data_IF_185841145469
#
_entry.id   IF_185841145469
#
_cell.length_a   1.000
_cell.length_b   1.000
_cell.length_c   1.000
_cell.angle_alpha   90.00
_cell.angle_beta   90.00
_cell.angle_gamma   90.00
#
_symmetry.space_group_name_H-M   'P 1'
#
loop_
_entity.id
_entity.type
_entity.pdbx_description
1 polymer ?
#
# COMPACT_ATOMS: atom_id res chain seq x y z
N UNK A 1 62.62 7.16 -4.26
CA UNK A 1 63.32 7.99 -2.84
C UNK A 1 62.37 9.49 -3.23
N UNK A 2 61.04 9.33 -2.61
CA UNK A 2 60.26 10.76 -2.31
C UNK A 2 59.80 10.55 -1.49
N UNK A 3 59.40 10.90 -0.48
CA UNK A 3 59.12 12.10 0.24
C UNK A 3 57.83 12.26 0.79
N UNK A 4 57.52 11.86 1.83
CA UNK A 4 56.35 11.80 2.44
C UNK A 4 56.86 13.42 3.40
N UNK A 5 55.79 14.41 2.97
CA UNK A 5 55.66 15.44 3.77
C UNK A 5 53.99 15.51 4.81
N UNK A 6 54.40 14.85 6.31
CA UNK A 6 52.97 15.50 7.20
C UNK A 6 52.81 16.97 7.05
N UNK A 7 51.22 17.23 6.74
CA UNK A 7 51.00 18.15 7.52
C UNK A 7 49.75 18.38 8.29
N UNK A 8 50.19 18.57 9.65
CA UNK A 8 49.43 18.79 10.80
C UNK A 8 49.21 20.19 10.87
N UNK A 9 48.10 20.44 11.46
CA UNK A 9 47.77 21.77 12.28
C UNK A 9 47.10 23.23 10.59
N UNK A 10 45.89 22.97 10.83
CA UNK A 10 45.48 24.85 10.95
C UNK A 10 43.37 24.13 11.45
N UNK A 11 43.59 24.94 12.93
CA UNK A 11 42.40 24.77 13.57
C UNK A 11 42.19 25.93 13.04
N UNK A 12 40.93 26.37 12.35
CA UNK A 12 39.90 27.63 12.43
C UNK A 12 39.17 27.57 11.41
N UNK A 13 37.90 26.99 12.60
CA UNK A 13 36.44 26.49 12.05
C UNK A 13 35.89 27.81 12.66
N UNK A 14 36.05 29.00 12.09
CA UNK A 14 34.80 29.83 12.85
C UNK A 14 33.26 29.98 12.72
N UNK A 15 32.58 29.89 13.58
CA UNK A 15 31.56 29.34 13.64
C UNK A 15 30.00 30.70 13.69
N UNK A 16 30.99 31.51 12.56
CA UNK A 16 29.68 32.81 11.87
C UNK A 16 29.78 32.67 10.65
N UNK A 17 29.92 31.95 10.03
CA UNK A 17 29.30 31.78 8.45
C UNK A 17 27.68 31.21 8.46
N UNK A 18 26.75 32.36 8.88
CA UNK A 18 25.87 32.32 8.50
C UNK A 18 25.53 32.02 6.57
N UNK A 19 25.36 30.57 7.32
CA UNK A 19 24.25 29.79 5.88
C UNK A 19 23.34 30.75 5.47
N UNK A 20 23.34 31.10 4.28
CA UNK A 20 22.39 32.17 3.33
C UNK A 20 21.56 31.02 3.13
N UNK A 21 20.20 31.01 3.72
CA UNK A 21 19.88 30.13 3.30
C UNK A 21 19.04 30.90 1.54
N UNK A 22 19.29 30.13 1.00
CA UNK A 22 19.30 30.04 -0.40
C UNK A 22 17.41 29.61 -0.47
N UNK A 23 16.93 30.99 -0.69
CA UNK A 23 15.97 30.87 -1.32
C UNK A 23 15.46 30.29 -2.52
N UNK A 24 15.17 28.89 -2.29
CA UNK A 24 14.76 27.81 -3.15
C UNK A 24 13.69 28.06 -3.55
N UNK A 25 12.98 28.62 -5.13
CA UNK A 25 11.85 28.86 -5.88
C UNK A 25 10.80 27.85 -5.01
N UNK A 26 9.46 28.14 -4.54
CA UNK A 26 8.25 26.85 -4.23
C UNK A 26 8.39 25.94 -5.49
N UNK A 27 8.49 26.67 -6.74
CA UNK A 27 8.58 25.47 -8.13
C UNK A 27 9.30 24.47 -8.10
N UNK A 28 10.74 24.68 -7.17
CA UNK A 28 11.48 23.65 -7.05
C UNK A 28 11.19 22.44 -6.02
N UNK A 29 10.66 22.98 -4.92
CA UNK A 29 9.78 22.18 -3.94
C UNK A 29 9.47 21.65 -4.47
N UNK A 30 8.17 21.66 -5.09
CA UNK A 30 6.73 20.53 -5.69
C UNK A 30 7.77 19.62 -6.31
N UNK A 31 8.57 20.16 -7.27
CA UNK A 31 9.30 18.98 -8.43
C UNK A 31 10.32 18.10 -7.35
N UNK A 32 11.16 18.44 -6.32
CA UNK A 32 11.89 18.16 -5.70
C UNK A 32 11.16 17.24 -4.28
N UNK A 33 10.19 17.22 -4.16
CA UNK A 33 8.74 16.37 -3.62
C UNK A 33 8.30 15.42 -4.22
N UNK A 34 8.39 15.52 -5.49
CA UNK A 34 7.95 14.37 -6.30
C UNK A 34 8.48 13.56 -6.77
N UNK A 35 9.90 14.40 -6.15
CA UNK A 35 11.37 13.39 -6.43
C UNK A 35 11.43 12.44 -5.73
N UNK A 36 11.26 13.04 -4.79
CA UNK A 36 11.74 11.99 -2.98
C UNK A 36 10.01 11.33 -2.67
N UNK A 37 9.02 11.60 -2.99
CA UNK A 37 7.75 10.69 -3.01
C UNK A 37 7.82 9.84 -4.24
N UNK A 38 8.88 10.24 -5.58
CA UNK A 38 9.14 9.08 -6.18
C UNK A 38 10.31 7.82 -5.66
N UNK A 39 11.09 8.20 -5.17
CA UNK A 39 12.34 7.73 -4.60
C UNK A 39 12.05 7.04 -3.21
N UNK A 40 10.94 7.50 -2.62
CA UNK A 40 11.23 6.74 -0.81
C UNK A 40 9.54 6.09 -1.62
N UNK A 41 9.00 6.20 -2.48
CA UNK A 41 7.79 5.04 -2.91
C UNK A 41 8.36 3.91 -3.54
N UNK A 42 9.81 3.60 -2.94
CA UNK A 42 9.87 2.07 -3.12
C UNK A 42 8.60 1.41 -2.67
N UNK A 43 8.03 1.67 -3.78
CA UNK A 43 6.03 0.21 -3.95
C UNK A 43 6.80 -0.84 -2.70
N UNK A 44 6.27 -0.69 -1.71
CA UNK A 44 5.81 -1.37 -0.50
C UNK A 44 4.31 -2.29 -1.21
N UNK A 45 5.29 -3.49 -2.32
CA UNK A 45 3.43 -3.97 -2.59
C UNK A 45 2.70 -4.93 -1.69
N UNK A 46 1.64 -4.49 -1.49
CA UNK A 46 1.16 -5.46 -0.53
C UNK A 46 0.80 -6.86 -0.82
N UNK A 47 1.61 -7.75 0.74
CA UNK A 47 1.69 -8.98 0.59
C UNK A 47 0.42 -9.53 0.74
N UNK A 48 0.46 -10.51 -0.38
CA UNK A 48 -0.78 -11.20 -0.60
C UNK A 48 -0.60 -12.96 0.50
N UNK A 49 -1.22 -14.04 0.81
CA UNK A 49 -1.11 -15.20 0.85
C UNK A 49 -2.20 -15.77 0.21
N UNK A 50 -1.31 -17.06 -0.36
CA UNK A 50 -2.27 -17.95 -1.35
C UNK A 50 -2.14 -19.51 -0.52
N UNK A 51 -3.82 -19.93 -0.31
CA UNK A 51 -3.46 -21.04 0.66
C UNK A 51 -4.59 -22.24 -0.43
N UNK A 52 -3.71 -22.65 -0.95
CA UNK A 52 -4.50 -23.74 -1.69
C UNK A 52 -3.82 -25.34 -2.02
N UNK A 53 -4.16 -26.57 -1.47
CA UNK A 53 -3.57 -27.98 -2.08
C UNK A 53 -3.28 -27.77 -3.61
N UNK A 54 -3.98 -27.41 -4.58
CA UNK A 54 -3.62 -28.04 -5.98
C UNK A 54 -2.40 -26.48 -6.42
N UNK A 55 -1.36 -27.32 -6.73
CA UNK A 55 -0.11 -26.58 -7.01
C UNK A 55 -0.40 -25.34 -8.51
N UNK A 56 -1.10 -26.44 -9.55
CA UNK A 56 -1.55 -25.27 -10.64
C UNK A 56 -2.21 -24.38 -10.40
N UNK A 57 -3.35 -24.34 -9.30
CA UNK A 57 -4.28 -23.27 -8.99
C UNK A 57 -3.15 -22.09 -8.15
N UNK A 58 -2.00 -22.29 -7.29
CA UNK A 58 -1.43 -21.70 -6.98
C UNK A 58 -0.57 -20.85 -7.72
N UNK A 59 0.09 -21.40 -8.91
CA UNK A 59 0.41 -20.83 -9.84
C UNK A 59 -0.02 -19.64 -10.74
N UNK A 60 -0.95 -20.32 -10.98
CA UNK A 60 -1.26 -19.54 -12.01
C UNK A 60 -2.20 -18.04 -10.97
N UNK A 61 -2.30 -17.89 -9.98
CA UNK A 61 -3.05 -17.13 -9.07
C UNK A 61 -2.01 -16.25 -8.62
N UNK A 62 -0.38 -16.98 -7.89
CA UNK A 62 0.75 -16.25 -7.85
C UNK A 62 1.27 -15.68 -9.21
N UNK A 63 1.19 -16.00 -10.27
CA UNK A 63 1.82 -15.24 -11.66
C UNK A 63 0.76 -13.85 -11.79
N UNK A 64 -0.49 -14.12 -12.04
CA UNK A 64 -0.97 -12.95 -12.15
C UNK A 64 -1.04 -12.14 -11.65
N UNK A 65 -1.29 -12.54 -10.05
CA UNK A 65 -1.37 -11.30 -9.10
C UNK A 65 0.09 -10.45 -9.13
N UNK A 66 1.14 -10.89 -9.14
CA UNK A 66 2.34 -10.19 -9.10
C UNK A 66 2.67 -9.48 -10.22
N UNK A 67 1.98 -10.16 -11.53
CA UNK A 67 1.74 -9.25 -12.65
C UNK A 67 0.70 -7.81 -12.49
N UNK A 68 0.02 -8.15 -11.51
CA UNK A 68 -1.33 -7.58 -10.86
C UNK A 68 -0.73 -5.96 -10.20
N UNK A 69 1.04 -7.06 -9.37
CA UNK A 69 1.91 -5.38 -8.85
C UNK A 69 1.90 -5.71 -7.33
N UNK A 70 1.23 -7.16 -6.92
CA UNK A 70 1.05 -7.36 -5.84
C UNK A 70 2.56 -8.43 -5.25
N UNK A 71 3.03 -8.86 -4.15
CA UNK A 71 4.21 -9.39 -3.25
C UNK A 71 2.75 -10.60 -2.88
N UNK A 72 3.45 -11.90 -3.56
CA UNK A 72 2.50 -13.18 -3.54
C UNK A 72 3.67 -14.10 -2.85
N UNK A 73 3.07 -15.14 -2.07
CA UNK A 73 3.74 -15.82 -0.89
C UNK A 73 2.55 -17.36 -1.18
N UNK A 74 2.89 -18.79 -0.94
CA UNK A 74 2.05 -19.70 -1.38
C UNK A 74 2.16 -20.42 -0.54
N UNK A 75 0.69 -20.94 0.25
CA UNK A 75 1.16 -22.17 1.00
C UNK A 75 0.28 -23.92 0.42
N UNK A 76 1.08 -24.76 0.84
CA UNK A 76 0.38 -25.81 0.25
C UNK A 76 -0.95 -26.41 1.02
N UNK A 77 -0.90 -25.96 2.23
CA UNK A 77 -2.22 -26.69 3.49
C UNK A 77 -2.40 -25.29 4.60
N UNK A 78 -3.20 -25.69 5.52
CA UNK A 78 -3.79 -24.49 6.12
C UNK A 78 -2.35 -24.45 7.26
N UNK A 79 -2.22 -25.70 7.74
CA UNK A 79 -0.66 -25.58 8.68
C UNK A 79 0.31 -24.96 8.06
N UNK A 80 0.78 -25.04 7.10
CA UNK A 80 2.14 -24.22 6.56
C UNK A 80 1.53 -23.37 6.78
N UNK A 81 0.44 -22.44 6.07
CA UNK A 81 -0.08 -21.10 6.41
C UNK A 81 -0.07 -20.44 7.38
N UNK A 82 -0.74 -21.42 8.35
CA UNK A 82 -0.62 -20.82 9.57
C UNK A 82 1.05 -20.31 10.56
N UNK A 83 1.73 -21.36 10.03
CA UNK A 83 3.47 -21.25 10.22
C UNK A 83 3.94 -19.63 9.72
N UNK A 84 3.42 -19.89 8.34
CA UNK A 84 3.89 -18.51 7.66
C UNK A 84 3.45 -17.30 7.91
N UNK A 85 2.31 -16.69 8.49
CA UNK A 85 1.61 -15.97 8.95
C UNK A 85 1.93 -14.66 9.77
N UNK A 86 2.13 -13.54 9.01
CA UNK A 86 3.02 -12.33 9.66
C UNK A 86 1.85 -11.55 9.13
N UNK A 87 2.16 -10.27 10.14
CA UNK A 87 1.46 -8.72 10.43
C UNK A 87 1.81 -8.43 8.86
N UNK A 88 2.59 -8.55 7.87
CA UNK A 88 3.13 -8.27 6.60
C UNK A 88 1.74 -8.74 5.34
N UNK A 89 1.06 -9.73 5.69
CA UNK A 89 0.10 -9.93 4.64
C UNK A 89 -1.27 -8.90 4.76
N UNK A 90 -1.43 -8.53 3.55
CA UNK A 90 -2.69 -7.66 3.44
C UNK A 90 -3.97 -8.49 3.32
N UNK A 91 -4.03 -9.74 2.49
CA UNK A 91 -5.02 -10.51 2.37
C UNK A 91 -4.80 -11.78 1.95
N UNK A 92 -5.99 -12.81 2.61
CA UNK A 92 -5.46 -14.21 2.45
C UNK A 92 -6.49 -14.53 1.31
N UNK A 93 -6.09 -15.09 -0.02
CA UNK A 93 -6.95 -15.76 -0.73
C UNK A 93 -6.99 -17.52 0.07
N UNK A 94 -7.71 -18.04 0.17
CA UNK A 94 -8.23 -19.54 1.39
C UNK A 94 -9.57 -20.33 0.27
N UNK A 95 -8.16 -21.84 0.02
CA UNK A 95 -9.42 -22.85 -0.30
C UNK A 95 -10.18 -23.27 0.93
N UNK A 96 -11.48 -23.17 0.62
CA UNK A 96 -12.08 -24.22 1.71
C UNK A 96 -11.79 -25.40 1.62
N UNK A 97 -11.51 -26.12 0.73
CA UNK A 97 -11.50 -28.05 0.15
C UNK A 97 -10.13 -27.92 0.36
N UNK A 98 -9.91 -28.44 1.29
CA UNK A 98 -8.11 -28.96 1.52
C UNK A 98 -7.92 -29.79 2.04
N UNK A 99 -7.12 -31.05 1.81
CA UNK A 99 -6.92 -31.87 2.81
C UNK A 99 -6.08 -31.61 4.01
N UNK A 100 -6.45 -32.49 5.42
CA UNK A 100 -6.32 -31.64 6.91
C UNK A 100 -7.25 -30.61 7.43
N UNK A 101 -6.47 -29.64 8.15
CA UNK A 101 -7.03 -28.75 8.02
C UNK A 101 -8.18 -27.91 6.71
N UNK A 102 -9.33 -28.00 7.11
CA UNK A 102 -10.13 -26.92 6.12
C UNK A 102 -9.48 -25.41 6.11
N UNK A 103 -10.03 -24.50 4.72
CA UNK A 103 -9.74 -23.42 5.00
C UNK A 103 -11.36 -22.38 6.00
N UNK A 104 -12.01 -23.23 6.26
CA UNK A 104 -13.04 -22.82 7.02
C UNK A 104 -12.47 -22.75 8.23
N UNK A 105 -11.90 -24.12 9.05
CA UNK A 105 -11.27 -24.15 10.40
C UNK A 105 -10.31 -23.47 10.17
N UNK A 106 -9.37 -22.89 9.58
CA UNK A 106 -7.93 -22.02 9.37
C UNK A 106 -8.43 -20.90 10.20
N UNK A 107 -9.96 -20.12 9.10
CA UNK A 107 -10.31 -19.20 9.16
C UNK A 107 -10.68 -18.87 10.81
N UNK A 108 -11.34 -19.58 11.56
CA UNK A 108 -11.99 -19.91 12.82
C UNK A 108 -10.44 -19.60 13.90
N UNK A 109 -10.00 -20.37 13.27
CA UNK A 109 -8.34 -20.34 14.00
C UNK A 109 -7.69 -19.05 13.67
N UNK A 110 -8.03 -18.22 12.48
CA UNK A 110 -7.51 -16.77 12.39
C UNK A 110 -8.28 -15.50 13.44
N UNK A 111 -9.51 -15.79 13.32
CA UNK A 111 -9.94 -14.75 14.26
C UNK A 111 -10.48 -15.15 15.72
N UNK A 112 -10.29 -16.58 15.87
CA UNK A 112 -10.72 -17.03 17.57
C UNK A 112 -8.88 -16.64 18.21
N UNK A 113 -7.94 -17.49 17.44
CA UNK A 113 -6.99 -17.97 18.54
C UNK A 113 -5.74 -16.85 18.17
N UNK A 114 -5.22 -15.80 16.63
CA UNK A 114 -5.00 -15.45 16.54
C UNK A 114 -5.05 -14.10 16.44
N UNK A 115 -6.17 -13.85 16.97
CA UNK A 115 -7.29 -12.39 17.11
C UNK A 115 -6.82 -11.28 15.99
N UNK A 116 -6.50 -12.25 14.64
CA UNK A 116 -6.37 -11.19 12.91
C UNK A 116 -7.52 -10.58 12.32
N UNK A 117 -7.33 -9.84 11.88
CA UNK A 117 -8.55 -9.27 11.06
C UNK A 117 -8.06 -8.99 9.77
N UNK A 118 -6.92 -9.45 8.87
CA UNK A 118 -6.57 -9.77 8.04
C UNK A 118 -7.49 -10.38 6.84
N UNK A 119 -7.97 -9.67 5.63
CA UNK A 119 -9.34 -9.80 4.89
C UNK A 119 -8.83 -11.34 4.44
N UNK A 120 -10.06 -12.35 4.35
CA UNK A 120 -9.95 -13.69 3.69
C UNK A 120 -11.09 -13.25 2.46
N UNK A 121 -10.75 -13.84 1.76
CA UNK A 121 -11.53 -14.49 0.17
C UNK A 121 -11.61 -15.81 -0.06
N UNK A 122 -12.56 -16.94 0.34
CA UNK A 122 -12.63 -17.79 0.19
C UNK A 122 -12.80 -18.54 -1.44
N UNK A 123 -11.62 -19.17 -1.86
CA UNK A 123 -11.52 -19.80 -3.44
C UNK A 123 -12.83 -21.22 -2.80
N UNK A 124 -13.81 -21.60 -3.54
CA UNK A 124 -14.78 -22.97 -3.15
C UNK A 124 -15.29 -22.98 -3.84
N UNK A 125 -15.51 -24.74 -4.53
CA UNK A 125 -16.32 -25.53 -5.35
C UNK A 125 -17.48 -25.58 -4.68
N UNK A 126 -17.89 -25.40 -3.64
CA UNK A 126 -19.03 -24.80 -3.59
C UNK A 126 -19.91 -23.49 -3.31
N UNK A 127 -21.25 -24.36 -4.13
CA UNK A 127 -22.26 -22.91 -4.68
C UNK A 127 -23.37 -22.85 -3.33
N UNK A 128 -23.67 -23.69 -2.68
CA UNK A 128 -24.85 -23.67 -2.33
C UNK A 128 -24.79 -22.72 -0.68
N UNK A 129 -25.77 -22.36 -0.85
CA UNK A 129 -26.33 -20.96 0.22
C UNK A 129 -25.68 -21.34 1.54
N UNK A 130 -26.11 -22.25 2.23
CA UNK A 130 -25.69 -23.20 2.94
C UNK A 130 -24.11 -22.80 3.58
N UNK A 131 -23.09 -23.31 2.54
CA UNK A 131 -21.67 -23.01 2.74
C UNK A 131 -21.44 -21.72 2.53
N UNK A 132 -21.88 -20.57 1.84
CA UNK A 132 -21.68 -19.08 1.64
C UNK A 132 -22.19 -18.32 3.15
N UNK A 133 -23.36 -18.86 3.88
CA UNK A 133 -23.30 -18.38 5.31
C UNK A 133 -22.50 -19.03 6.23
N UNK A 134 -21.65 -20.20 6.01
CA UNK A 134 -20.93 -20.90 6.94
C UNK A 134 -19.63 -20.17 6.69
N UNK A 135 -19.05 -19.83 5.70
CA UNK A 135 -18.13 -18.81 5.17
C UNK A 135 -18.00 -18.09 5.63
N UNK A 136 -19.06 -16.96 5.79
CA UNK A 136 -19.36 -15.56 6.53
C UNK A 136 -19.20 -15.63 8.15
N UNK A 137 -19.91 -16.45 8.39
CA UNK A 137 -19.52 -17.25 9.86
C UNK A 137 -18.58 -17.23 10.55
N UNK A 138 -17.41 -17.75 9.70
CA UNK A 138 -16.05 -17.92 9.40
C UNK A 138 -15.44 -17.12 10.16
N UNK A 139 -15.74 -15.53 9.09
CA UNK A 139 -14.82 -14.63 9.36
C UNK A 139 -14.23 -14.49 8.16
N UNK A 140 -14.65 -14.76 6.76
CA UNK A 140 -14.13 -14.49 5.43
C UNK A 140 -15.05 -13.14 4.97
N UNK A 141 -14.50 -12.53 4.13
CA UNK A 141 -14.82 -11.23 4.06
C UNK A 141 -15.40 -10.93 2.35
N UNK A 142 -15.01 -11.77 1.50
CA UNK A 142 -15.46 -12.30 0.29
C UNK A 142 -15.35 -14.11 -0.12
N UNK A 143 -16.34 -13.83 -1.15
CA UNK A 143 -16.43 -15.37 -1.95
C UNK A 143 -15.82 -15.60 -3.48
N UNK A 144 -15.13 -16.50 -4.02
CA UNK A 144 -15.46 -16.49 -5.55
C UNK A 144 -15.13 -18.24 -5.81
N UNK A 145 -16.22 -18.60 -6.22
CA UNK A 145 -17.19 -19.91 -6.84
C UNK A 145 -15.75 -20.65 -8.05
N UNK A 146 -14.71 -21.59 -7.71
CA UNK A 146 -14.52 -22.34 -8.94
C UNK A 146 -15.52 -23.22 -9.71
N UNK A 147 -15.32 -23.05 -11.21
CA UNK A 147 -14.52 -22.42 -11.53
C UNK A 147 -14.25 -20.79 -11.90
N UNK A 148 -12.96 -19.84 -11.61
CA UNK A 148 -12.94 -18.39 -11.58
C UNK A 148 -12.39 -17.81 -12.72
N UNK A 149 -12.47 -16.73 -13.29
CA UNK A 149 -11.85 -16.23 -13.87
C UNK A 149 -10.64 -15.48 -13.30
N UNK A 150 -9.43 -15.42 -13.54
CA UNK A 150 -8.54 -14.17 -13.15
C UNK A 150 -8.23 -12.93 -12.66
N UNK A 151 -9.44 -12.39 -14.03
CA UNK A 151 -10.10 -11.31 -13.65
C UNK A 151 -10.87 -10.48 -12.45
N UNK A 152 -11.69 -12.14 -12.89
CA UNK A 152 -12.48 -11.63 -11.17
C UNK A 152 -12.11 -11.96 -9.73
N UNK A 153 -10.31 -12.44 -9.85
CA UNK A 153 -10.19 -12.83 -8.58
C UNK A 153 -9.22 -11.45 -8.32
N UNK A 154 -8.43 -11.35 -9.32
CA UNK A 154 -8.22 -9.30 -8.98
C UNK A 154 -8.84 -8.79 -8.71
N UNK A 155 -10.09 -8.41 -9.47
CA UNK A 155 -11.04 -7.27 -8.96
C UNK A 155 -11.57 -7.29 -7.73
N UNK A 156 -11.84 -8.87 -7.38
CA UNK A 156 -11.88 -8.38 -5.46
C UNK A 156 -11.11 -8.64 -4.98
N UNK A 157 -9.93 -9.09 -5.02
CA UNK A 157 -8.85 -8.85 -4.28
C UNK A 157 -8.39 -6.97 -4.23
N UNK A 158 -8.84 -6.36 -5.27
CA UNK A 158 -8.47 -4.70 -4.88
C UNK A 158 -9.98 -4.24 -3.98
N UNK A 159 -11.05 -4.99 -4.64
CA UNK A 159 -12.51 -4.17 -3.61
C UNK A 159 -11.98 -4.29 -2.16
N UNK A 160 -11.74 -5.62 -1.75
CA UNK A 160 -11.51 -6.04 -0.24
C UNK A 160 -10.52 -4.89 0.22
N UNK A 161 -9.44 -5.27 -0.53
CA UNK A 161 -7.72 -4.43 -0.04
C UNK A 161 -8.46 -2.95 0.14
N UNK A 162 -9.35 -2.16 -1.04
CA UNK A 162 -9.87 -1.17 -0.46
C UNK A 162 -10.72 -0.72 0.36
N UNK A 163 -11.55 -1.73 0.96
CA UNK A 163 -12.56 -1.57 1.96
C UNK A 163 -11.71 -1.67 3.44
N UNK A 164 -10.57 -2.82 3.47
CA UNK A 164 -9.88 -2.93 4.23
C UNK A 164 -8.12 -1.96 4.51
N UNK A 165 -8.59 -1.17 3.97
CA UNK A 165 -7.26 -0.01 4.14
C UNK A 165 -8.34 0.86 5.29
N UNK A 166 -7.70 1.04 6.06
CA UNK A 166 -8.72 1.91 7.08
C UNK A 166 -9.17 2.79 6.46
N UNK A 167 -10.23 2.80 6.23
CA UNK A 167 -11.16 4.36 5.49
C UNK A 167 -10.01 5.27 6.46
N UNK A 168 -9.63 5.54 5.71
CA UNK A 168 -9.09 7.53 6.52
C UNK A 168 -10.66 8.15 6.52
N UNK A 169 -11.24 7.58 7.70
CA UNK A 169 -11.80 8.68 8.44
C UNK A 169 -10.65 10.11 8.23
N UNK A 170 -11.17 10.71 7.15
CA UNK A 170 -10.21 12.10 6.75
C UNK A 170 -9.94 12.22 8.20
N UNK A 171 -9.02 11.95 8.44
CA UNK A 171 -8.20 12.97 9.63
C UNK A 171 -7.98 13.87 8.66
N UNK A 172 -8.92 15.20 8.25
CA UNK A 172 -8.35 16.10 7.75
C UNK A 172 -6.67 16.63 7.72
N UNK A 173 -5.95 15.59 8.32
CA UNK A 173 -4.49 15.67 8.53
C UNK A 173 -3.52 14.44 7.99
N UNK A 174 -3.32 14.62 6.76
CA UNK A 174 -2.46 13.87 5.88
C UNK A 174 -1.11 13.99 7.01
N UNK A 175 -0.31 13.33 7.47
CA UNK A 175 1.43 12.95 7.94
C UNK A 175 2.08 12.54 7.14
N UNK A 176 2.78 12.62 6.74
CA UNK A 176 4.48 11.97 6.45
C UNK A 176 5.78 12.85 6.46
N UNK A 177 6.28 11.85 6.70
CA UNK A 177 7.44 12.48 7.54
C UNK A 177 7.56 14.20 8.67
N UNK A 178 8.15 14.98 7.42
CA UNK A 178 8.28 16.39 8.04
C UNK A 178 6.80 17.15 7.55
N UNK A 179 6.27 16.52 6.66
CA UNK A 179 5.41 17.53 5.42
C UNK A 179 3.62 16.63 6.66
N UNK A 180 3.49 18.23 6.88
CA UNK A 180 1.86 17.38 7.55
C UNK A 180 0.80 18.72 6.44
N UNK A 181 -0.60 17.91 6.16
CA UNK A 181 -1.09 18.41 5.30
C UNK A 181 -3.03 18.73 6.03
N UNK A 182 -3.56 19.76 6.47
CA UNK A 182 -4.60 19.97 7.00
C UNK A 182 -5.32 19.95 5.40
N UNK A 183 -5.95 18.71 4.89
CA UNK A 183 -7.11 18.81 3.81
C UNK A 183 -8.19 19.72 4.42
N UNK A 184 -8.46 20.11 5.55
CA UNK A 184 -9.72 21.01 5.60
C UNK A 184 -9.51 22.37 5.86
N UNK A 185 -8.08 22.84 6.49
CA UNK A 185 -8.03 24.06 6.43
C UNK A 185 -7.09 24.47 5.23
N UNK A 186 -6.81 23.52 4.02
CA UNK A 186 -5.68 23.63 3.35
C UNK A 186 -4.57 24.42 3.35
N UNK A 187 -3.94 23.96 4.54
CA UNK A 187 -3.04 24.49 5.55
C UNK A 187 -1.98 23.06 4.82
N UNK A 188 -0.76 23.42 4.70
CA UNK A 188 0.76 22.75 4.95
C UNK A 188 1.66 23.16 5.49
N UNK A 189 2.23 22.55 6.82
CA UNK A 189 3.25 23.03 7.04
C UNK A 189 4.38 21.44 6.79
N UNK A 190 5.50 22.11 6.93
CA UNK A 190 7.22 21.54 6.81
C UNK A 190 8.13 21.61 7.89
N UNK A 191 8.07 20.40 8.75
CA UNK A 191 8.80 20.81 9.50
C UNK A 191 7.91 21.99 11.16
N UNK A 192 7.42 22.02 11.23
CA UNK A 192 6.20 22.60 11.94
C UNK A 192 5.81 24.30 11.58
N UNK A 193 6.45 24.54 10.43
CA UNK A 193 6.37 25.69 10.19
C UNK A 193 5.14 25.55 8.92
N UNK A 194 4.22 26.69 8.60
CA UNK A 194 3.81 26.86 7.42
C UNK A 194 3.80 27.18 6.36
N UNK A 195 3.80 26.51 5.20
CA UNK A 195 4.32 26.92 3.83
C UNK A 195 3.06 27.20 3.03
N UNK A 196 3.17 28.42 2.34
CA UNK A 196 2.03 28.56 1.64
C UNK A 196 1.79 27.95 -0.05
N UNK A 197 1.05 27.90 -0.05
CA UNK A 197 0.59 26.65 -1.74
C UNK A 197 -0.29 27.65 -2.92
N UNK A 198 0.04 27.74 -3.66
CA UNK A 198 -1.61 28.15 -4.44
C UNK A 198 -2.47 27.28 -4.14
N UNK A 199 -3.54 27.39 -4.66
CA UNK A 199 -5.16 26.43 -4.36
C UNK A 199 -4.85 25.17 -5.60
N UNK A 200 -4.13 25.16 -6.65
CA UNK A 200 -3.47 24.39 -7.76
C UNK A 200 -2.78 23.44 -7.26
N UNK A 201 -1.47 23.59 -6.52
CA UNK A 201 -0.11 23.05 -5.82
C UNK A 201 -1.00 22.46 -4.91
N UNK A 202 -2.17 23.15 -3.91
CA UNK A 202 -2.41 22.04 -2.46
C UNK A 202 -3.66 21.04 -3.31
N UNK A 203 -4.13 21.04 -4.56
CA UNK A 203 -4.87 20.56 -4.47
C UNK A 203 -4.03 18.84 -5.39
N UNK A 204 -2.84 18.85 -6.37
CA UNK A 204 -2.09 18.03 -6.59
C UNK A 204 -1.41 17.72 -5.34
N UNK A 205 -0.96 18.47 -4.39
CA UNK A 205 -0.15 17.63 -3.48
C UNK A 205 -1.04 17.14 -2.18
N UNK A 206 -2.45 17.23 -2.35
CA UNK A 206 -3.95 16.39 -1.56
C UNK A 206 -4.07 15.77 -2.05
N UNK A 207 -4.14 15.47 -3.78
CA UNK A 207 -4.07 14.57 -4.42
C UNK A 207 -3.00 13.22 -4.17
N UNK A 208 -2.07 13.26 -4.22
CA UNK A 208 -0.79 12.17 -4.06
C UNK A 208 -0.70 12.09 -2.99
N UNK A 209 -0.77 13.07 -1.37
CA UNK A 209 -0.53 12.30 -0.01
C UNK A 209 -2.03 11.52 0.23
N UNK A 210 -2.61 11.88 -0.30
CA UNK A 210 -4.74 10.74 -0.31
C UNK A 210 -4.06 9.41 -0.79
N UNK A 211 -2.99 9.20 -1.26
CA UNK A 211 -3.40 8.18 -2.36
C UNK A 211 -1.39 7.72 -2.07
N UNK A 212 -1.29 7.14 -1.33
CA UNK A 212 0.49 6.92 -0.93
C UNK A 212 0.51 5.46 -1.71
N UNK A 213 1.63 5.38 -2.15
CA UNK A 213 2.05 4.03 -3.25
C UNK A 213 1.05 4.34 -4.30
N UNK A 214 0.12 5.29 -4.63
CA UNK A 214 -0.58 5.15 -6.28
C UNK A 214 0.57 6.11 -7.15
N UNK A 215 0.82 5.58 -8.25
CA UNK A 215 1.87 6.39 -9.20
C UNK A 215 0.78 7.05 -10.50
N UNK A 216 0.41 8.79 -10.42
CA UNK A 216 -0.35 8.98 -11.25
C UNK A 216 0.19 9.49 -12.47
N UNK A 217 0.50 9.28 -13.51
CA UNK A 217 0.62 10.22 -14.74
C UNK A 217 0.29 11.55 -15.19
N UNK A 218 0.72 12.42 -15.60
CA UNK A 218 0.51 13.75 -16.15
C UNK A 218 -0.78 13.90 -16.30
N UNK A 219 -0.75 12.77 -16.95
CA UNK A 219 -2.99 12.47 -17.87
C UNK A 219 -3.70 12.64 -16.67
N UNK A 220 -3.19 11.37 -15.91
CA UNK A 220 -3.96 11.16 -14.97
C UNK A 220 -4.15 12.59 -13.80
N UNK A 221 -3.14 12.83 -13.24
CA UNK A 221 -3.63 14.46 -12.56
C UNK A 221 -3.76 15.39 -13.20
N UNK A 222 -4.13 15.80 -14.47
CA UNK A 222 -5.02 16.65 -15.05
C UNK A 222 -6.16 16.48 -15.58
N UNK A 223 -6.40 15.10 -15.66
CA UNK A 223 -7.97 14.76 -15.80
C UNK A 223 -8.71 14.60 -14.90
N UNK A 224 -8.01 14.41 -12.88
CA UNK A 224 -8.60 14.31 -11.96
C UNK A 224 -9.09 16.00 -11.18
N UNK A 225 -7.52 16.68 -12.07
CA UNK A 225 -7.56 18.37 -11.16
C UNK A 225 -8.52 19.07 -12.12
N UNK A 226 -8.72 19.25 -13.28
CA UNK A 226 -9.37 19.81 -14.10
C UNK A 226 -10.58 19.35 -15.26
N UNK A 227 -10.89 18.13 -14.12
CA UNK A 227 -12.34 17.84 -15.37
C UNK A 227 -13.37 18.99 -16.13
N UNK A 228 -13.08 20.54 -15.06
CA UNK A 228 -13.98 21.00 -15.76
C UNK A 228 -13.72 22.79 -16.55
N UNK A 229 -12.26 22.47 -17.00
CA UNK A 229 -11.62 23.57 -17.43
C UNK A 229 -11.87 23.03 -18.87
N UNK A 230 -13.01 23.82 -20.20
CA UNK A 230 -12.94 23.56 -21.22
C UNK A 230 -11.69 24.25 -21.85
N UNK A 231 -10.94 23.72 -22.64
CA UNK A 231 -9.97 24.24 -23.07
C UNK A 231 -10.84 25.03 -24.17
N UNK A 232 -9.91 26.72 -23.92
CA UNK A 232 -10.43 27.76 -24.70
C UNK A 232 -8.69 27.48 -25.33
#
# INVERSE_FOLDING_TARGET
TIGLRNLENDSLINPSAKVNAFFIPAQCFVLSFCYICVTIGFMMKEKLLIVDDEAGIREILQFNLENAGYDVECAASAEEALEMLGPEYRLILLDVMMGGMSGLQMAQVLRNEFHTQIPIIFLTAKTGQEDLLAGFAAGGDDYIPKPFSILEVIARVKAVLKRTEPSADISSMVEQGAVRIDLEKKLVYVDGDPVAFSKKEFEVLALLASHPGQIFSRENIIDELWKEAPYV
#
